data_IF_132993203861
#
_entry.id   IF_132993203861
#
_cell.length_a   1.000
_cell.length_b   1.000
_cell.length_c   1.000
_cell.angle_alpha   90.00
_cell.angle_beta   90.00
_cell.angle_gamma   90.00
#
_symmetry.space_group_name_H-M   'P 1'
#
loop_
_entity.id
_entity.type
_entity.pdbx_description
1 polymer ?
#
# COMPACT_ATOMS: atom_id res chain seq x y z
N UNK A 1 -2.04 15.53 1.11
CA UNK A 1 -1.86 15.28 0.03
C UNK A 1 -2.87 14.22 -0.74
N UNK A 2 -2.79 13.67 -0.33
CA UNK A 2 -3.57 12.49 -0.62
C UNK A 2 -5.11 12.49 -0.49
N UNK A 3 -5.61 13.39 0.07
CA UNK A 3 -6.63 13.62 0.69
C UNK A 3 -8.44 13.59 -0.70
N UNK A 4 -7.53 14.45 -1.84
CA UNK A 4 -8.29 14.17 -3.05
C UNK A 4 -8.80 12.86 -3.77
N UNK A 5 -7.47 11.82 -3.49
CA UNK A 5 -8.29 10.68 -3.90
C UNK A 5 -8.59 9.96 -3.18
N UNK A 6 -9.15 10.23 -1.70
CA UNK A 6 -9.93 9.22 -0.47
C UNK A 6 -11.92 9.60 -0.99
N UNK A 7 -11.36 11.24 -2.12
CA UNK A 7 -12.65 11.44 -2.47
C UNK A 7 -13.48 10.59 -3.48
N UNK A 8 -12.42 10.86 -3.99
CA UNK A 8 -12.90 9.00 -5.11
C UNK A 8 -13.16 8.17 -4.90
N UNK A 9 -12.70 7.28 -3.84
CA UNK A 9 -12.77 6.06 -2.82
C UNK A 9 -14.69 6.35 -2.52
N UNK A 10 -14.94 7.44 -1.88
CA UNK A 10 -16.41 7.81 -1.47
C UNK A 10 -17.56 7.44 -2.39
N UNK A 11 -16.76 8.32 -3.41
CA UNK A 11 -17.94 8.65 -4.51
C UNK A 11 -17.89 7.64 -5.46
N UNK A 12 -17.79 6.51 -5.36
CA UNK A 12 -17.83 5.16 -6.25
C UNK A 12 -18.85 4.31 -5.57
N UNK A 13 -20.07 4.13 -6.64
CA UNK A 13 -20.99 3.57 -6.50
C UNK A 13 -21.02 1.91 -5.55
N UNK A 14 -19.59 1.09 -5.95
CA UNK A 14 -19.05 0.03 -5.18
C UNK A 14 -19.18 0.02 -3.43
N UNK A 15 -18.30 1.24 -3.50
CA UNK A 15 -18.05 1.55 -2.24
C UNK A 15 -19.17 2.62 -1.38
N UNK A 16 -20.06 2.80 -2.24
CA UNK A 16 -21.05 3.44 -1.09
C UNK A 16 -22.37 2.54 -0.67
N UNK A 17 -21.83 1.39 -1.22
CA UNK A 17 -22.52 0.34 -0.55
C UNK A 17 -22.06 -0.42 0.65
N UNK A 18 -21.05 -0.02 1.22
CA UNK A 18 -20.34 -0.48 2.06
C UNK A 18 -20.93 -0.14 3.73
N UNK A 19 -21.00 -1.02 4.39
CA UNK A 19 -20.92 -0.28 5.81
C UNK A 19 -20.62 0.73 6.61
N UNK A 20 -20.82 1.58 7.66
CA UNK A 20 -20.08 2.87 7.68
C UNK A 20 -18.35 2.40 8.52
N UNK A 21 -18.11 1.10 9.17
CA UNK A 21 -17.48 0.81 9.56
C UNK A 21 -15.95 0.13 8.71
N UNK A 22 -16.41 -0.64 7.50
CA UNK A 22 -16.04 -0.98 5.96
C UNK A 22 -15.48 0.09 5.38
N UNK A 23 -16.17 0.96 5.10
CA UNK A 23 -15.90 2.34 4.55
C UNK A 23 -14.81 3.06 5.17
N UNK A 24 -14.89 3.18 6.39
CA UNK A 24 -13.64 4.05 7.25
C UNK A 24 -12.63 3.88 7.49
N UNK A 25 -12.67 2.28 7.60
CA UNK A 25 -11.25 1.16 7.30
C UNK A 25 -10.96 1.05 6.27
N UNK A 26 -11.37 1.11 5.00
CA UNK A 26 -11.32 1.00 3.31
C UNK A 26 -10.24 2.49 2.95
N UNK A 27 -11.00 3.62 3.78
CA UNK A 27 -10.34 4.71 3.74
C UNK A 27 -9.14 5.28 4.43
N UNK A 28 -9.11 4.87 5.98
CA UNK A 28 -7.75 5.03 6.76
C UNK A 28 -6.60 4.02 5.93
N UNK A 29 -6.80 2.57 5.16
CA UNK A 29 -5.98 2.17 4.89
C UNK A 29 -5.36 2.79 3.49
N UNK A 30 -6.23 2.84 2.82
CA UNK A 30 -5.73 3.45 1.23
C UNK A 30 -4.98 4.96 1.44
N UNK A 31 -5.59 5.76 2.49
CA UNK A 31 -5.14 6.80 3.03
C UNK A 31 -3.51 6.70 3.66
N UNK A 32 -3.17 5.52 4.57
CA UNK A 32 -1.58 5.25 5.07
C UNK A 32 -0.76 5.19 3.75
N UNK A 33 -1.00 4.14 2.67
CA UNK A 33 -0.64 3.76 1.62
C UNK A 33 -0.57 4.82 1.10
N UNK A 34 -1.03 5.88 0.64
CA UNK A 34 -0.98 6.90 -0.02
C UNK A 34 -0.35 7.84 0.17
N UNK A 35 -0.53 7.77 1.70
CA UNK A 35 0.61 8.88 2.31
C UNK A 35 2.30 8.61 2.27
N UNK A 36 2.34 7.53 2.57
CA UNK A 36 3.60 7.15 2.79
C UNK A 36 4.66 7.46 0.96
N UNK A 37 3.53 7.35 -0.03
CA UNK A 37 4.02 7.52 -1.62
C UNK A 37 4.79 9.09 -1.30
N UNK A 38 4.19 10.22 -0.46
CA UNK A 38 4.87 11.68 -0.64
C UNK A 38 5.52 11.66 0.76
N UNK A 39 5.15 10.96 1.86
CA UNK A 39 6.16 11.04 3.09
C UNK A 39 7.25 10.59 3.03
N UNK A 40 8.21 9.27 2.59
CA UNK A 40 9.38 9.00 2.14
C UNK A 40 9.50 9.41 0.62
N UNK A 41 9.03 10.13 0.20
CA UNK A 41 9.46 10.17 -1.36
C UNK A 41 10.50 12.08 -1.75
N UNK A 42 9.77 12.48 -0.28
CA UNK A 42 9.77 14.54 -0.59
C UNK A 42 11.62 14.53 -0.81
N UNK A 43 11.91 15.48 -2.02
CA UNK A 43 13.05 15.43 -2.27
C UNK A 43 14.03 14.27 -3.00
N UNK A 44 13.27 12.87 -2.88
CA UNK A 44 13.97 11.75 -3.28
C UNK A 44 13.19 11.32 -4.47
N UNK A 45 12.01 11.48 -4.92
CA UNK A 45 12.20 11.38 -6.24
C UNK A 45 12.98 10.70 -7.89
N UNK A 46 12.53 9.86 -8.09
CA UNK A 46 13.90 9.91 -9.01
C UNK A 46 13.60 10.10 -10.37
N UNK A 47 12.33 10.35 -10.94
CA UNK A 47 12.27 11.20 -12.13
C UNK A 47 10.78 12.07 -11.73
N UNK A 48 9.42 11.86 -11.64
CA UNK A 48 8.17 12.40 -11.22
C UNK A 48 7.57 12.31 -10.22
N UNK A 49 7.70 13.66 -9.62
CA UNK A 49 6.63 13.78 -8.31
C UNK A 49 5.32 13.27 -8.22
N UNK A 50 5.01 12.71 -7.58
CA UNK A 50 3.50 12.11 -7.03
C UNK A 50 3.01 10.35 -6.78
N UNK A 51 2.20 10.31 -6.89
CA UNK A 51 1.26 8.71 -7.20
C UNK A 51 0.77 8.73 -8.11
N UNK A 52 0.84 7.47 -8.66
CA UNK A 52 -0.49 7.01 -9.66
C UNK A 52 -2.00 6.32 -8.61
N UNK A 53 -3.10 6.75 -8.81
CA UNK A 53 -4.20 5.87 -7.84
C UNK A 53 -5.10 5.50 -9.26
N UNK A 54 -5.64 4.10 -9.05
CA UNK A 54 -6.61 3.89 -9.47
C UNK A 54 -7.86 3.17 -8.66
N UNK A 55 -8.83 3.02 -8.95
CA UNK A 55 -10.02 2.36 -8.70
C UNK A 55 -10.72 1.75 -9.05
N UNK A 56 -10.77 0.55 -9.10
CA UNK A 56 -12.16 -0.65 -9.81
C UNK A 56 -13.18 -1.27 -8.82
N UNK A 57 -14.74 -1.11 -9.18
CA UNK A 57 -15.74 -1.92 -8.08
C UNK A 57 -16.27 -2.56 -9.15
N UNK A 58 -16.67 -3.94 -8.59
CA UNK A 58 -18.15 -4.36 -9.24
C UNK A 58 -18.97 -4.76 -7.84
N UNK A 59 -19.88 -5.64 -8.27
CA UNK A 59 -21.10 -6.19 -7.46
C UNK A 59 -20.93 -6.48 -6.14
N UNK A 60 -19.41 -7.50 -6.09
CA UNK A 60 -19.01 -7.87 -5.30
C UNK A 60 -17.31 -7.75 -4.60
N UNK A 61 -16.81 -6.42 -5.03
CA UNK A 61 -15.68 -6.56 -4.59
C UNK A 61 -14.85 -4.93 -5.28
N UNK A 62 -14.48 -4.25 -4.43
CA UNK A 62 -13.46 -2.68 -4.92
C UNK A 62 -11.96 -3.40 -4.65
N UNK A 63 -11.51 -2.53 -5.97
CA UNK A 63 -9.83 -3.03 -6.09
C UNK A 63 -8.84 -1.79 -6.14
N UNK A 64 -8.21 -1.60 -5.24
CA UNK A 64 -7.62 -0.22 -5.19
C UNK A 64 -6.05 -0.37 -5.40
N UNK A 65 -5.84 0.37 -6.06
CA UNK A 65 -4.37 0.16 -6.51
C UNK A 65 -3.76 1.93 -6.49
N UNK A 66 -2.38 1.94 -5.77
CA UNK A 66 -1.51 3.05 -5.79
C UNK A 66 -0.16 2.50 -5.73
N UNK A 67 0.61 3.71 -7.20
CA UNK A 67 1.99 3.45 -7.25
C UNK A 67 2.91 4.32 -7.14
N UNK A 68 4.42 4.61 -7.01
CA UNK A 68 4.79 6.07 -6.95
C UNK A 68 6.35 5.37 -7.46
N UNK A 69 7.04 5.90 -7.84
CA UNK A 69 8.15 5.64 -8.57
C UNK A 69 9.71 6.87 -7.57
N UNK A 70 9.38 6.50 -6.43
CA UNK A 70 10.39 6.99 -5.26
C UNK A 70 11.32 5.79 -5.21
N UNK A 71 12.07 5.78 -3.93
CA UNK A 71 13.16 5.23 -3.69
C UNK A 71 13.10 3.74 -3.10
N UNK A 72 11.77 3.76 -2.96
CA UNK A 72 11.28 2.20 -2.31
C UNK A 72 11.85 2.00 -0.76
N UNK A 73 11.21 1.09 -0.54
CA UNK A 73 11.36 1.01 1.33
C UNK A 73 13.12 0.10 1.39
N UNK A 74 13.66 -0.21 0.86
CA UNK A 74 14.85 -0.65 1.11
C UNK A 74 16.03 0.48 1.29
N UNK A 75 15.51 1.55 0.24
CA UNK A 75 16.48 2.88 0.37
C UNK A 75 15.87 3.99 1.35
N UNK A 76 14.54 3.66 1.86
CA UNK A 76 14.13 4.65 2.87
C UNK A 76 14.49 4.03 4.03
N UNK A 77 14.44 2.58 4.77
CA UNK A 77 14.83 1.95 5.60
C UNK A 77 16.24 1.87 6.20
N UNK A 78 16.98 1.68 4.93
CA UNK A 78 18.94 1.95 4.98
C UNK A 78 19.13 3.46 5.80
N UNK A 79 18.61 4.26 6.33
CA UNK A 79 18.91 5.53 6.72
C UNK A 79 18.71 5.64 8.55
N UNK A 80 17.98 4.12 8.81
CA UNK A 80 17.74 3.86 10.00
C UNK A 80 18.01 2.43 10.74
N UNK A 81 18.29 1.55 9.74
CA UNK A 81 19.05 -0.07 9.64
C UNK A 81 19.35 -0.02 8.31
N UNK A 82 21.31 0.82 8.41
CA UNK A 82 21.83 0.21 7.74
C UNK A 82 22.19 -0.94 7.32
N UNK A 83 21.89 -2.24 7.75
CA UNK A 83 22.28 -3.54 7.80
C UNK A 83 21.00 -4.27 6.51
N UNK A 84 20.30 -3.58 6.12
CA UNK A 84 19.32 -3.89 5.71
C UNK A 84 19.43 -4.79 4.22
N UNK A 85 19.85 -6.01 4.63
CA UNK A 85 20.48 -7.23 3.13
C UNK A 85 19.24 -6.90 1.82
N UNK A 86 18.24 -6.97 2.11
CA UNK A 86 17.53 -6.93 0.59
C UNK A 86 15.86 -6.58 0.86
N UNK A 87 15.34 -6.13 -0.74
CA UNK A 87 14.11 -5.28 -0.84
C UNK A 87 12.97 -6.74 0.08
N UNK A 88 13.22 -7.39 -0.05
CA UNK A 88 12.58 -8.67 0.58
C UNK A 88 12.64 -7.91 1.93
N UNK A 89 13.81 -8.22 2.49
CA UNK A 89 13.76 -7.97 4.17
C UNK A 89 13.08 -5.92 4.35
N UNK A 90 13.34 -5.76 3.40
CA UNK A 90 12.34 -4.14 3.80
C UNK A 90 11.39 -4.25 3.79
N UNK A 91 10.70 -5.03 3.02
CA UNK A 91 8.96 -4.80 2.83
C UNK A 91 8.17 -5.48 3.67
N UNK A 92 8.91 -6.50 4.82
CA UNK A 92 8.71 -7.47 5.59
C UNK A 92 8.56 -6.10 6.96
N UNK A 93 9.99 -5.90 7.05
CA UNK A 93 10.08 -5.14 8.22
C UNK A 93 9.06 -3.71 8.17
N UNK A 94 9.25 -2.81 7.22
CA UNK A 94 7.77 -1.81 6.66
C UNK A 94 6.69 -2.65 7.55
N UNK A 95 6.06 -3.30 7.03
CA UNK A 95 4.79 -4.26 7.21
C UNK A 95 4.78 -4.88 8.81
N UNK A 96 5.59 -5.19 9.29
CA UNK A 96 5.88 -5.79 10.65
C UNK A 96 6.42 -4.79 12.04
N UNK A 97 7.55 -4.09 11.72
CA UNK A 97 7.68 -3.51 12.81
C UNK A 97 7.15 -1.55 12.63
N UNK A 98 7.38 -1.19 13.71
CA UNK A 98 7.19 0.11 13.90
C UNK A 98 8.42 0.61 14.01
N UNK A 99 9.08 0.97 12.65
CA UNK A 99 9.94 1.94 12.35
C UNK A 99 9.71 2.80 11.68
N UNK A 100 10.72 4.44 11.65
CA UNK A 100 9.97 5.74 11.15
C UNK A 100 11.49 6.12 10.12
N UNK A 101 11.12 5.70 9.35
CA UNK A 101 12.62 6.41 8.15
C UNK A 101 12.83 7.96 8.48
N UNK A 102 11.93 8.39 8.96
CA UNK A 102 11.63 9.96 9.56
C UNK A 102 12.60 10.27 10.96
N UNK A 103 13.46 9.96 11.50
CA UNK A 103 14.00 10.19 12.76
C UNK A 103 14.14 11.47 12.91
N UNK A 104 13.53 12.65 13.71
CA UNK A 104 13.50 11.98 15.01
C UNK A 104 11.40 11.97 15.49
N UNK A 105 10.91 11.56 14.57
CA UNK A 105 9.16 11.67 14.11
C UNK A 105 9.12 10.33 14.32
N UNK A 106 7.98 9.93 15.80
CA UNK A 106 8.05 8.98 15.91
C UNK A 106 6.33 8.00 15.15
N UNK A 107 6.47 8.18 13.96
CA UNK A 107 5.56 8.01 13.18
C UNK A 107 6.28 6.73 12.34
N UNK A 108 5.18 5.60 12.43
CA UNK A 108 5.90 4.26 11.57
C UNK A 108 4.83 3.12 12.15
N UNK A 109 3.83 3.34 12.40
CA UNK A 109 2.48 2.70 12.69
C UNK A 109 1.43 2.49 11.77
N UNK A 110 1.41 3.03 10.34
CA UNK A 110 0.38 3.42 9.50
C UNK A 110 0.64 1.98 8.66
N UNK A 111 1.58 1.82 8.10
CA UNK A 111 1.80 -0.26 7.43
C UNK A 111 1.79 -1.16 8.54
N UNK A 112 1.84 -1.01 9.78
CA UNK A 112 1.43 -2.03 10.79
C UNK A 112 -0.38 -1.70 10.67
N UNK A 113 -0.74 -0.78 11.31
CA UNK A 113 -2.40 -0.56 10.82
C UNK A 113 -2.46 -1.05 9.70
N UNK A 114 -2.36 -1.35 8.66
CA UNK A 114 -2.68 -1.39 6.97
C UNK A 114 -2.73 -3.67 7.61
N UNK A 115 -1.64 -3.52 7.95
CA UNK A 115 -1.36 -5.24 7.78
C UNK A 115 -2.31 -5.81 9.17
N UNK A 116 -2.59 -5.05 10.33
CA UNK A 116 -3.36 -5.45 11.61
C UNK A 116 -5.03 -5.90 10.89
N UNK A 117 -5.71 -4.42 9.81
CA UNK A 117 -7.21 -4.49 9.18
C UNK A 117 -7.24 -5.65 8.14
N UNK A 118 -6.05 -6.16 7.71
CA UNK A 118 -6.27 -7.05 6.31
C UNK A 118 -5.64 -8.35 6.86
N UNK A 119 -4.56 -8.52 7.49
CA UNK A 119 -4.00 -10.39 7.26
C UNK A 119 -5.13 -10.49 8.89
N UNK A 120 -5.24 -12.02 8.22
CA UNK A 120 -6.22 -12.37 9.08
C UNK A 120 -7.52 -12.55 8.46
N UNK A 121 -7.84 -11.85 7.66
CA UNK A 121 -9.28 -11.78 7.10
C UNK A 121 -9.69 -12.56 5.84
N UNK A 122 -10.49 -13.32 5.17
CA UNK A 122 -10.76 -13.85 4.80
C UNK A 122 -11.48 -12.97 2.94
N UNK A 123 -12.21 -11.66 2.94
CA UNK A 123 -12.30 -11.19 2.79
C UNK A 123 -11.81 -9.83 1.84
N UNK A 124 -10.48 -9.42 2.85
CA UNK A 124 -9.54 -8.73 2.40
C UNK A 124 -8.40 -9.44 2.05
N UNK A 125 -7.65 -8.46 0.79
CA UNK A 125 -6.06 -8.73 0.71
C UNK A 125 -5.36 -7.58 0.03
N UNK A 126 -3.85 -7.70 0.28
CA UNK A 126 -3.08 -6.81 -0.16
C UNK A 126 -1.91 -7.31 -0.59
N UNK A 127 -1.14 -6.88 -1.42
CA UNK A 127 -0.23 -7.48 -2.32
C UNK A 127 0.85 -6.04 -2.47
N UNK A 128 1.74 -6.24 -2.66
CA UNK A 128 2.77 -4.73 -2.36
C UNK A 128 4.23 -5.35 -2.86
N UNK A 129 4.98 -4.63 -4.05
CA UNK A 129 5.95 -4.43 -4.65
C UNK A 129 6.85 -3.80 -4.30
N UNK A 130 7.79 -3.81 -3.95
CA UNK A 130 9.03 -2.82 -3.71
C UNK A 130 10.65 -3.18 -3.81
N UNK A 131 11.62 -2.42 -5.25
CA UNK A 131 12.30 -3.53 -5.56
C UNK A 131 12.36 -4.74 -6.11
N UNK A 132 13.07 -5.92 -5.77
CA UNK A 132 12.74 -7.04 -5.82
C UNK A 132 11.76 -7.69 -5.41
N UNK A 133 11.30 -6.94 -3.60
CA UNK A 133 10.36 -7.08 -2.53
C UNK A 133 9.48 -7.72 -3.24
N UNK A 134 8.46 -9.16 -2.41
CA UNK A 134 7.33 -9.09 -2.44
C UNK A 134 6.50 -9.18 -1.59
N UNK A 135 5.30 -8.88 -1.00
CA UNK A 135 4.58 -9.15 0.25
C UNK A 135 2.98 -9.61 -0.12
N UNK A 136 2.63 -10.21 0.50
CA UNK A 136 0.58 -10.48 0.07
C UNK A 136 0.51 -11.12 1.36
N UNK A 137 -0.67 -10.34 1.33
CA UNK A 137 -1.28 -10.63 2.89
C UNK A 137 -2.75 -11.04 2.74
N UNK A 138 -3.73 -11.20 3.65
CA UNK A 138 -5.09 -11.58 3.69
C UNK A 138 -5.36 -12.87 2.29
N UNK A 139 -7.08 -13.15 2.65
CA UNK A 139 -7.57 -14.00 2.04
C UNK A 139 -7.56 -13.79 1.12
N UNK A 140 -7.89 -12.57 0.51
CA UNK A 140 -7.59 -12.64 -1.19
C UNK A 140 -6.34 -11.91 -1.82
N UNK A 141 -5.48 -12.28 -1.45
CA UNK A 141 -4.60 -11.81 -2.00
C UNK A 141 -3.78 -12.76 -2.94
N UNK A 142 -4.19 -14.01 -3.09
CA UNK A 142 -3.35 -14.75 -4.18
C UNK A 142 -3.95 -14.24 -5.61
N UNK A 143 -5.42 -13.54 -5.49
CA UNK A 143 -5.88 -13.10 -6.64
C UNK A 143 -4.95 -11.77 -7.16
N UNK A 144 -4.59 -11.16 -5.94
CA UNK A 144 -3.83 -10.05 -6.73
C UNK A 144 -2.66 -10.55 -6.75
N UNK A 145 -2.05 -11.17 -6.39
CA UNK A 145 -0.31 -11.65 -6.88
C UNK A 145 -0.70 -12.21 -8.47
N UNK A 146 -1.76 -12.78 -9.02
CA UNK A 146 -2.38 -13.62 -9.95
C UNK A 146 -2.37 -12.21 -10.75
N UNK A 147 -2.98 -11.29 -10.77
CA UNK A 147 -2.79 -10.28 -11.30
C UNK A 147 -1.76 -9.23 -11.45
N UNK A 148 -0.97 -8.84 -10.85
CA UNK A 148 0.41 -8.55 -10.67
C UNK A 148 1.27 -9.22 -11.89
N UNK A 149 1.40 -10.48 -11.40
CA UNK A 149 2.48 -11.23 -12.54
C UNK A 149 1.94 -11.23 -14.07
N UNK A 150 0.72 -10.96 -13.67
CA UNK A 150 -0.40 -11.33 -15.55
C UNK A 150 0.39 -9.23 -16.41
N UNK A 151 0.71 -8.49 -15.10
CA UNK A 151 0.67 -7.05 -15.59
C UNK A 151 1.75 -6.54 -15.93
N UNK A 152 2.68 -7.56 -15.90
CA UNK A 152 3.97 -6.89 -16.54
C UNK A 152 4.82 -6.20 -15.45
N UNK A 153 3.86 -6.06 -14.66
CA UNK A 153 4.92 -4.63 -13.15
C UNK A 153 5.96 -5.28 -12.84
N UNK A 154 7.50 -4.89 -13.57
CA UNK A 154 8.73 -4.79 -13.19
C UNK A 154 8.75 -3.92 -11.66
N UNK A 155 9.34 -4.46 -10.69
CA UNK A 155 9.85 -3.84 -9.67
C UNK A 155 11.03 -2.95 -9.27
N UNK A 156 11.09 -2.51 -10.40
CA UNK A 156 12.40 -1.40 -10.94
C UNK A 156 12.05 -0.38 -9.69
N UNK A 157 10.96 0.64 -10.17
CA UNK A 157 11.17 2.09 -9.71
C UNK A 157 10.20 2.07 -8.32
N UNK A 158 10.47 2.61 -7.05
CA UNK A 158 9.24 3.17 -6.00
C UNK A 158 8.11 1.77 -5.62
N UNK A 159 7.29 2.25 -5.42
CA UNK A 159 6.13 1.24 -4.69
C UNK A 159 4.99 1.07 -5.22
N UNK A 160 4.83 -0.12 -5.35
CA UNK A 160 3.27 -0.79 -5.99
C UNK A 160 2.45 -1.26 -5.28
N UNK A 161 1.74 -0.94 -4.61
CA UNK A 161 0.56 -1.28 -3.51
C UNK A 161 -1.20 -1.68 -4.43
N UNK A 162 -1.38 -2.90 -4.57
CA UNK A 162 -2.95 -3.26 -4.73
C UNK A 162 -3.71 -4.05 -3.35
N UNK A 163 -5.04 -3.25 -2.88
CA UNK A 163 -5.58 -3.88 -2.03
C UNK A 163 -7.12 -4.39 -2.99
N UNK A 164 -7.46 -5.39 -2.21
CA UNK A 164 -9.10 -6.07 -2.18
C UNK A 164 -9.60 -6.57 -1.49
N UNK A 165 -11.10 -5.04 -1.58
CA UNK A 165 -12.10 -5.54 -0.40
C UNK A 165 -12.86 -6.15 -1.02
N UNK A 166 -13.83 -7.42 -0.66
CA UNK A 166 -14.62 -8.12 -1.06
C UNK A 166 -16.12 -7.95 -0.12
N UNK A 167 -17.30 -7.65 -0.42
CA UNK A 167 -18.31 -7.14 -0.25
C UNK A 167 -18.85 -8.53 0.57
N UNK A 168 -19.52 -8.58 1.44
CA UNK A 168 -20.59 -9.77 2.31
C UNK A 168 -21.54 -10.03 1.37
#
# INVERSE_FOLDING_TARGET
VFQGRLERVVADPGVARMDTQSLSLILAVTGEIGNNCFDHNLGQWRDQPGCWFGLSSTAESVVIWVADRGQGFCSTLRRVLPDIGSDQNAIEIAYEQVISGRYPERRGNGLKFVRNVINGNPDKGLYCCSGSGRLGFGGACGELETLAAGSGLSAGLGVFTVLQWRFP
#
